data_IF_129700404745
#
_entry.id   IF_129700404745
#
_cell.length_a   1.000
_cell.length_b   1.000
_cell.length_c   1.000
_cell.angle_alpha   90.00
_cell.angle_beta   90.00
_cell.angle_gamma   90.00
#
_symmetry.space_group_name_H-M   'P 1'
#
loop_
_entity.id
_entity.type
_entity.pdbx_description
1 polymer ?
#
# COMPACT_ATOMS: atom_id res chain seq x y z
N UNK A 1 9.16 -0.35 -22.81
CA UNK A 1 8.58 -0.53 -21.71
C UNK A 1 8.39 0.05 -20.93
N UNK A 2 7.08 1.37 -20.37
CA UNK A 2 7.30 2.25 -19.34
C UNK A 2 6.28 1.79 -18.20
N UNK A 3 5.84 2.73 -17.00
CA UNK A 3 4.91 2.35 -15.77
C UNK A 3 3.54 2.40 -17.11
N UNK A 4 3.10 2.90 -17.74
CA UNK A 4 2.18 2.89 -18.56
C UNK A 4 1.71 2.21 -19.32
N UNK A 5 2.40 1.99 -19.72
CA UNK A 5 2.51 -0.01 -20.02
C UNK A 5 1.96 -1.20 -19.81
N UNK A 6 2.46 -0.82 -18.30
CA UNK A 6 1.99 -1.98 -17.39
C UNK A 6 0.43 -1.40 -17.11
N UNK A 7 -0.49 -0.69 -17.50
CA UNK A 7 -1.87 0.11 -17.14
C UNK A 7 -2.51 0.19 -18.19
N UNK A 8 -1.83 -0.30 -19.67
CA UNK A 8 -2.37 0.01 -20.86
C UNK A 8 -3.39 -0.83 -21.01
N UNK A 9 -4.44 -1.01 -21.66
CA UNK A 9 -5.88 -2.05 -21.68
C UNK A 9 -4.98 -3.52 -22.44
N UNK A 10 -4.14 -3.39 -23.58
CA UNK A 10 -3.31 -4.21 -23.89
C UNK A 10 -3.35 -5.03 -22.63
N UNK A 11 -2.00 -4.85 -21.64
CA UNK A 11 -1.18 -5.80 -20.78
C UNK A 11 -2.48 -5.99 -19.68
N UNK A 12 -3.79 -5.16 -19.36
CA UNK A 12 -4.99 -5.40 -18.36
C UNK A 12 -5.60 -6.46 -19.36
N UNK A 13 -6.20 -6.13 -20.32
CA UNK A 13 -7.20 -7.70 -21.18
C UNK A 13 -5.92 -9.04 -21.05
N UNK A 14 -4.73 -8.71 -21.22
CA UNK A 14 -3.98 -9.95 -21.11
C UNK A 14 -3.60 -10.91 -19.90
N UNK A 15 -3.68 -9.94 -18.86
CA UNK A 15 -3.38 -10.27 -17.41
C UNK A 15 -4.70 -10.60 -17.14
N UNK A 16 -5.87 -10.40 -17.06
CA UNK A 16 -7.66 -10.29 -17.08
C UNK A 16 -7.62 -11.76 -17.61
N UNK A 17 -7.40 -12.07 -18.85
CA UNK A 17 -7.42 -13.50 -19.46
C UNK A 17 -6.73 -14.41 -19.12
N UNK A 18 -5.80 -14.40 -17.77
CA UNK A 18 -4.95 -15.40 -17.70
C UNK A 18 -5.14 -15.70 -16.10
N UNK A 19 -5.61 -14.62 -15.58
CA UNK A 19 -6.18 -14.81 -14.48
C UNK A 19 -7.35 -14.83 -14.16
N UNK A 20 -8.32 -15.01 -14.93
CA UNK A 20 -9.58 -15.02 -15.12
C UNK A 20 -10.45 -13.70 -13.82
N UNK A 21 -9.79 -12.03 -14.17
CA UNK A 21 -10.45 -10.96 -14.35
C UNK A 21 -10.92 -10.23 -15.17
N UNK A 22 -11.95 -9.40 -15.38
CA UNK A 22 -11.74 -8.43 -16.09
C UNK A 22 -10.74 -7.18 -15.73
N UNK A 23 -10.51 -6.61 -16.93
CA UNK A 23 -9.96 -5.37 -17.55
C UNK A 23 -9.17 -4.54 -15.91
N UNK A 24 -11.04 -4.03 -15.48
CA UNK A 24 -10.92 -2.71 -14.33
C UNK A 24 -10.91 -3.66 -13.04
N UNK A 25 -10.67 -5.21 -12.93
CA UNK A 25 -10.45 -5.41 -11.70
C UNK A 25 -8.79 -5.95 -11.90
N UNK A 26 -8.33 -5.81 -12.94
CA UNK A 26 -7.18 -6.12 -13.09
C UNK A 26 -6.44 -4.71 -12.54
N UNK A 27 -6.96 -3.50 -13.21
CA UNK A 27 -6.56 -1.97 -12.99
C UNK A 27 -6.83 -1.85 -11.65
N UNK A 28 -7.86 -2.02 -10.84
CA UNK A 28 -8.25 -1.96 -9.23
C UNK A 28 -6.45 -2.60 -8.48
N UNK A 29 -6.64 -4.04 -9.14
CA UNK A 29 -5.14 -4.67 -8.19
C UNK A 29 -3.75 -3.88 -8.42
N UNK A 30 -3.93 -4.03 -9.77
CA UNK A 30 -2.77 -2.88 -9.96
C UNK A 30 -2.68 -1.26 -9.61
N UNK A 31 -3.55 -0.66 -9.26
CA UNK A 31 -3.23 0.85 -8.60
C UNK A 31 -3.29 0.73 -7.12
N UNK A 32 -3.80 -0.22 -6.91
CA UNK A 32 -3.40 -1.04 -5.34
C UNK A 32 -2.06 -1.23 -4.87
N UNK A 33 -1.31 -2.35 -5.63
CA UNK A 33 -0.39 -2.59 -5.21
C UNK A 33 1.07 -2.40 -5.74
N UNK A 34 0.91 -1.27 -7.22
CA UNK A 34 2.35 -1.26 -7.69
C UNK A 34 2.90 -0.40 -6.47
N UNK A 35 1.76 0.83 -5.87
CA UNK A 35 2.78 1.44 -4.78
C UNK A 35 3.67 0.83 -3.89
N UNK A 36 2.76 -0.05 -3.56
CA UNK A 36 3.45 -1.21 -2.32
C UNK A 36 4.63 -1.63 -2.84
N UNK A 37 4.41 -2.01 -3.71
CA UNK A 37 5.63 -3.05 -4.41
C UNK A 37 6.62 -2.39 -4.27
N UNK A 38 6.65 -1.10 -5.07
CA UNK A 38 7.49 -0.32 -5.62
C UNK A 38 7.94 0.40 -3.78
N UNK A 39 7.46 0.73 -2.70
CA UNK A 39 7.99 1.01 -1.17
C UNK A 39 8.33 0.05 -0.84
N UNK A 40 7.77 -1.38 -0.82
CA UNK A 40 8.86 -2.12 -0.51
C UNK A 40 9.98 -3.09 -0.76
N UNK A 41 9.92 -2.54 -1.86
CA UNK A 41 11.32 -2.85 -3.13
C UNK A 41 12.68 -1.20 -2.23
N UNK A 42 12.17 -0.19 -2.31
CA UNK A 42 12.60 0.95 -1.53
C UNK A 42 13.30 0.63 0.08
N UNK A 43 12.43 0.13 0.67
CA UNK A 43 12.61 -0.31 1.81
C UNK A 43 13.48 -1.38 1.83
N UNK A 44 13.56 -2.22 0.74
CA UNK A 44 14.46 -3.55 0.84
C UNK A 44 15.65 -2.84 0.59
N UNK A 45 15.59 -1.91 -0.56
CA UNK A 45 17.45 -1.30 -0.81
C UNK A 45 17.60 -0.30 0.27
N UNK A 46 17.71 -0.32 1.00
CA UNK A 46 17.84 0.37 2.23
C UNK A 46 19.37 0.16 2.74
N UNK A 47 19.76 -1.62 2.88
CA UNK A 47 21.14 -1.58 2.83
C UNK A 47 21.26 -2.31 1.41
N UNK A 48 22.92 -2.52 1.62
CA UNK A 48 23.76 -2.57 0.60
C UNK A 48 23.42 -3.63 0.42
N UNK A 49 22.95 -5.07 0.98
CA UNK A 49 23.01 -6.38 0.75
C UNK A 49 21.60 -5.92 -0.87
N UNK A 50 20.50 -5.48 0.11
CA UNK A 50 19.14 -5.42 -0.70
C UNK A 50 19.40 -4.33 -1.60
N UNK A 51 19.82 -3.89 -1.95
CA UNK A 51 20.21 -2.36 -3.37
C UNK A 51 20.85 -3.85 -4.25
N UNK A 52 21.68 -4.55 -3.60
CA UNK A 52 22.57 -5.35 -4.74
C UNK A 52 21.90 -6.30 -5.12
N UNK A 53 20.91 -6.97 -4.03
CA UNK A 53 19.91 -8.02 -5.06
C UNK A 53 19.38 -7.63 -5.73
N UNK A 54 18.16 -6.43 -5.47
CA UNK A 54 17.61 -5.85 -6.21
C UNK A 54 18.46 -5.14 -8.04
N UNK A 55 19.25 -4.97 -7.86
CA UNK A 55 20.22 -4.61 -8.95
C UNK A 55 20.22 -5.92 -9.67
N UNK A 56 20.33 -7.26 -9.10
CA UNK A 56 20.91 -8.36 -10.17
C UNK A 56 19.38 -8.49 -10.73
N UNK A 57 18.37 -8.48 -9.62
CA UNK A 57 17.11 -8.86 -10.09
C UNK A 57 16.78 -7.66 -11.33
N UNK A 58 16.46 -6.68 -11.39
CA UNK A 58 16.57 -5.52 -12.42
C UNK A 58 17.64 -6.09 -13.33
N UNK A 59 18.80 -5.81 -13.49
CA UNK A 59 19.43 -6.85 -14.68
C UNK A 59 18.69 -7.85 -15.51
N UNK A 60 18.60 -9.02 -14.41
CA UNK A 60 18.21 -10.30 -14.77
C UNK A 60 16.42 -9.79 -15.58
N UNK A 61 15.81 -8.68 -15.57
CA UNK A 61 14.51 -8.65 -16.28
C UNK A 61 14.28 -7.62 -17.02
N UNK A 62 15.71 -6.59 -17.30
CA UNK A 62 15.54 -5.73 -18.28
C UNK A 62 15.45 -5.88 -19.58
N UNK A 63 15.85 -6.86 -19.92
CA UNK A 63 15.95 -7.46 -21.26
C UNK A 63 14.47 -8.46 -22.04
N UNK A 64 13.98 -8.80 -21.01
CA UNK A 64 12.31 -9.38 -21.47
C UNK A 64 12.07 -8.46 -22.56
N UNK A 65 11.58 -8.92 -24.06
CA UNK A 65 11.24 -8.50 -25.20
C UNK A 65 9.88 -7.70 -24.79
N UNK A 66 9.49 -6.56 -24.83
CA UNK A 66 7.67 -5.72 -24.69
C UNK A 66 7.06 -6.29 -25.54
N UNK A 67 7.65 -6.41 -26.59
CA UNK A 67 6.87 -6.41 -28.24
C UNK A 67 5.91 -8.12 -28.20
N UNK A 68 6.17 -9.18 -27.24
CA UNK A 68 5.56 -10.31 -28.02
C UNK A 68 5.46 -11.02 -26.66
N UNK A 69 3.82 -10.57 -26.10
CA UNK A 69 2.98 -11.19 -24.95
C UNK A 69 3.52 -11.66 -23.73
N UNK A 70 2.66 -11.31 -22.47
CA UNK A 70 2.32 -11.93 -21.37
C UNK A 70 2.17 -13.71 -21.56
N UNK A 71 2.73 -14.50 -22.35
CA UNK A 71 3.22 -15.46 -22.85
C UNK A 71 4.33 -15.72 -22.30
N UNK A 72 5.29 -15.16 -21.75
CA UNK A 72 6.95 -15.11 -21.54
C UNK A 72 6.56 -14.82 -19.98
N UNK A 73 5.48 -14.44 -19.44
CA UNK A 73 5.75 -13.67 -18.28
C UNK A 73 5.26 -15.32 -17.46
N UNK A 74 6.86 -16.04 -16.83
CA UNK A 74 6.35 -16.86 -15.63
C UNK A 74 5.61 -15.97 -14.32
N UNK A 75 4.32 -16.79 -14.42
CA UNK A 75 3.83 -16.65 -13.04
C UNK A 75 4.80 -17.20 -11.75
N UNK A 76 5.07 -18.03 -12.00
CA UNK A 76 6.23 -18.78 -10.52
C UNK A 76 7.34 -18.03 -10.50
N UNK A 77 7.99 -17.58 -11.39
CA UNK A 77 8.58 -16.31 -11.37
C UNK A 77 7.87 -14.94 -10.35
N UNK A 78 6.82 -14.44 -10.83
CA UNK A 78 6.30 -13.36 -10.52
C UNK A 78 5.98 -13.49 -8.79
N UNK A 79 5.66 -15.27 -8.40
CA UNK A 79 5.95 -15.49 -7.12
C UNK A 79 6.66 -15.41 -6.35
N UNK A 80 8.07 -15.53 -6.44
CA UNK A 80 9.63 -16.00 -6.36
C UNK A 80 10.07 -13.81 -6.21
N UNK A 81 9.71 -12.91 -7.10
CA UNK A 81 9.31 -12.18 -6.71
C UNK A 81 9.26 -11.39 -6.12
N UNK A 82 7.54 -11.51 -5.35
CA UNK A 82 6.71 -10.73 -4.66
C UNK A 82 7.34 -11.59 -3.23
N UNK A 83 8.12 -12.56 -3.00
CA UNK A 83 8.22 -13.18 -1.48
C UNK A 83 9.61 -12.68 -1.56
N UNK A 84 10.20 -12.33 -2.24
CA UNK A 84 11.48 -11.28 -2.09
C UNK A 84 11.41 -9.83 -1.64
N UNK A 85 10.57 -9.34 -2.18
CA UNK A 85 10.25 -8.27 -1.93
C UNK A 85 9.36 -7.75 -1.23
N UNK A 86 8.06 -8.88 -1.03
CA UNK A 86 7.17 -8.14 0.14
C UNK A 86 7.57 -9.39 1.29
N UNK A 87 8.56 -10.00 1.23
CA UNK A 87 9.29 -10.73 2.19
C UNK A 87 7.85 -11.64 2.85
N UNK A 88 8.12 -11.19 4.33
CA UNK A 88 6.51 -12.37 5.40
C UNK A 88 5.30 -11.40 5.15
N UNK A 89 5.22 -10.56 3.98
CA UNK A 89 3.98 -9.46 4.34
C UNK A 89 3.03 -10.14 3.14
N UNK A 90 3.63 -10.86 1.80
CA UNK A 90 3.31 -11.43 0.79
C UNK A 90 1.92 -11.89 1.04
N UNK A 91 1.71 -12.42 2.23
CA UNK A 91 0.08 -12.90 2.54
C UNK A 91 -0.78 -11.54 3.18
N UNK A 92 -0.11 -10.77 3.92
CA UNK A 92 -0.68 -9.74 4.31
C UNK A 92 -1.32 -8.60 3.40
N UNK A 93 -0.02 -8.38 2.28
CA UNK A 93 -0.35 -7.35 1.58
C UNK A 93 -1.18 -7.94 0.20
N UNK A 94 -1.62 -9.26 -0.20
CA UNK A 94 -2.21 -10.12 -0.98
C UNK A 94 -3.86 -9.70 -0.47
N UNK A 95 -4.23 -10.12 0.60
CA UNK A 95 -5.11 -9.48 1.61
C UNK A 95 -5.75 -8.75 1.66
N UNK A 96 -4.95 -7.62 1.51
CA UNK A 96 -5.00 -6.33 1.45
C UNK A 96 -6.27 -5.61 0.51
N UNK A 97 -5.01 -6.11 -0.61
CA UNK A 97 -4.84 -5.95 -2.16
C UNK A 97 -6.33 -6.68 -2.62
N UNK A 98 -6.46 -7.75 -2.41
CA UNK A 98 -7.80 -8.03 -2.70
C UNK A 98 -9.17 -7.87 -1.77
N UNK A 99 -8.96 -7.57 -0.55
CA UNK A 99 -10.25 -6.19 -0.28
C UNK A 99 -10.45 -5.02 -0.37
N UNK A 100 -9.62 -4.62 -1.14
CA UNK A 100 -9.19 -2.99 -1.71
C UNK A 100 -9.83 -3.12 -3.47
N UNK A 101 -9.19 -4.23 -3.57
CA UNK A 101 -9.83 -4.20 -5.20
C UNK A 101 -11.05 -4.85 -5.70
N UNK A 102 -12.02 -5.81 -4.40
CA UNK A 102 -13.46 -6.25 -4.56
C UNK A 102 -12.92 -7.48 -5.41
N UNK A 103 -11.84 -8.00 -4.99
CA UNK A 103 -11.27 -9.46 -5.81
C UNK A 103 -11.57 -10.57 -5.11
N UNK A 104 -10.98 -11.89 -5.85
CA UNK A 104 -10.95 -13.06 -4.50
C UNK A 104 -9.48 -13.16 -4.41
N UNK A 105 -8.60 -13.60 -3.43
CA UNK A 105 -7.06 -13.31 -3.05
C UNK A 105 -6.70 -14.14 -3.87
N UNK A 106 -7.34 -14.94 -4.50
CA UNK A 106 -6.77 -16.17 -5.33
C UNK A 106 -6.38 -15.40 -6.85
N UNK A 107 -7.50 -14.33 -7.24
CA UNK A 107 -7.11 -13.43 -8.18
C UNK A 107 -6.63 -12.70 -8.26
N UNK A 108 -6.09 -11.90 -6.67
CA UNK A 108 -5.14 -11.18 -6.62
C UNK A 108 -3.40 -11.43 -6.54
N UNK A 109 -3.90 -12.82 -6.14
CA UNK A 109 -2.39 -13.16 -6.11
C UNK A 109 -1.98 -13.38 -7.72
N UNK A 110 -2.62 -14.03 -8.38
CA UNK A 110 -2.33 -14.49 -9.69
C UNK A 110 -2.59 -12.95 -10.89
N UNK A 111 -2.71 -12.08 -10.47
CA UNK A 111 -2.43 -10.77 -11.26
C UNK A 111 -1.09 -10.17 -10.53
N UNK A 112 -1.20 -10.11 -9.47
CA UNK A 112 0.58 -9.76 -8.57
C UNK A 112 1.84 -10.56 -9.45
N UNK A 113 1.24 -11.78 -9.12
CA UNK A 113 2.45 -12.73 -10.06
C UNK A 113 2.99 -12.77 -11.20
N UNK A 114 1.42 -12.04 -12.24
CA UNK A 114 2.15 -11.23 -13.94
C UNK A 114 2.51 -10.20 -13.18
N UNK A 115 2.52 -9.73 -12.60
CA UNK A 115 2.61 -7.66 -12.53
C UNK A 115 4.55 -7.35 -12.22
N UNK A 116 4.66 -8.54 -11.36
CA UNK A 116 6.06 -8.74 -10.50
C UNK A 116 6.90 -8.31 -11.72
N UNK A 117 6.87 -9.33 -12.41
CA UNK A 117 8.33 -9.57 -13.36
C UNK A 117 8.14 -8.25 -14.51
N UNK A 118 6.99 -7.65 -14.86
CA UNK A 118 6.49 -6.58 -15.85
C UNK A 118 7.18 -5.04 -15.06
N UNK A 119 6.52 -5.09 -13.87
CA UNK A 119 7.30 -3.99 -12.98
C UNK A 119 9.07 -4.32 -13.20
N UNK A 120 9.29 -5.53 -12.63
CA UNK A 120 10.76 -5.54 -12.85
C UNK A 120 11.47 -5.39 -14.26
N UNK A 121 11.20 -4.81 -15.08
CA UNK A 121 11.20 -4.85 -16.29
C UNK A 121 11.43 -3.71 -16.96
N UNK A 122 10.16 -2.97 -16.28
CA UNK A 122 10.51 -1.37 -16.65
C UNK A 122 11.23 -0.97 -15.57
N UNK A 123 11.37 -1.18 -13.94
CA UNK A 123 12.61 -0.70 -13.78
C UNK A 123 13.89 -1.31 -13.93
N UNK A 124 14.41 -2.22 -14.24
CA UNK A 124 15.54 -2.49 -15.13
C UNK A 124 15.67 -0.99 -15.93
N UNK A 125 15.06 -1.28 -16.87
CA UNK A 125 14.91 -0.45 -17.85
C UNK A 125 15.25 1.11 -17.62
N UNK A 126 15.08 1.48 -16.74
CA UNK A 126 14.97 2.62 -15.92
C UNK A 126 15.81 2.74 -15.12
N UNK A 127 16.66 1.88 -14.64
CA UNK A 127 18.04 1.54 -14.29
C UNK A 127 18.99 1.73 -15.16
N UNK A 128 19.11 1.09 -16.21
CA UNK A 128 19.97 0.71 -17.16
C UNK A 128 20.13 2.25 -18.27
N UNK A 129 18.73 2.94 -18.44
CA UNK A 129 18.72 4.45 -19.26
C UNK A 129 19.47 5.36 -18.06
N UNK A 130 19.46 5.24 -16.97
CA UNK A 130 20.07 6.24 -15.84
C UNK A 130 20.72 5.76 -15.48
N UNK A 131 21.84 4.85 -15.62
CA UNK A 131 22.81 4.24 -15.45
C UNK A 131 22.87 4.08 -13.61
N UNK A 132 22.09 3.93 -12.91
CA UNK A 132 21.37 3.97 -11.82
C UNK A 132 22.72 2.84 -11.52
N UNK A 133 23.59 2.92 -10.16
CA UNK A 133 23.99 2.00 -9.45
C UNK A 133 23.45 1.59 -8.18
N UNK A 134 23.94 0.30 -7.77
CA UNK A 134 23.17 -0.29 -7.03
C UNK A 134 22.65 0.41 -5.66
N UNK A 135 23.44 1.74 -4.89
CA UNK A 135 23.19 2.15 -3.95
C UNK A 135 22.42 3.23 -4.28
N UNK A 136 21.88 4.05 -5.51
CA UNK A 136 21.19 4.81 -6.00
C UNK A 136 19.96 3.73 -6.22
N UNK A 137 19.23 3.07 -6.01
CA UNK A 137 17.95 2.13 -6.10
C UNK A 137 16.72 2.84 -5.49
N UNK A 138 17.34 3.10 -4.06
CA UNK A 138 16.27 3.16 -3.27
C UNK A 138 16.40 4.73 -3.60
N UNK A 139 16.95 5.63 -3.66
CA UNK A 139 16.92 6.96 -4.41
C UNK A 139 15.57 7.13 -5.58
N UNK A 140 15.83 6.68 -7.03
CA UNK A 140 15.26 5.90 -7.45
C UNK A 140 13.84 5.84 -7.40
N UNK A 141 13.65 4.68 -6.43
CA UNK A 141 12.31 4.08 -5.99
C UNK A 141 11.55 5.30 -5.10
N UNK A 142 12.59 5.77 -4.35
CA UNK A 142 11.78 6.90 -3.57
C UNK A 142 11.09 7.82 -4.45
N UNK A 143 12.09 8.38 -5.64
CA UNK A 143 11.65 9.49 -6.24
C UNK A 143 10.33 8.69 -7.32
N UNK A 144 10.31 8.02 -7.35
CA UNK A 144 8.94 7.28 -8.25
C UNK A 144 8.14 7.61 -7.47
N UNK A 145 8.31 7.29 -6.38
CA UNK A 145 7.15 6.94 -5.35
C UNK A 145 6.91 8.88 -4.66
N UNK A 146 7.48 9.81 -4.85
CA UNK A 146 7.32 10.79 -3.99
C UNK A 146 7.52 11.97 -5.18
N UNK A 147 7.36 11.70 -6.18
CA UNK A 147 6.81 12.46 -7.61
C UNK A 147 5.50 13.55 -7.49
N UNK A 148 5.22 13.83 -6.82
CA UNK A 148 3.59 14.80 -6.20
C UNK A 148 3.67 15.91 -6.96
N UNK A 149 4.15 16.09 -8.05
CA UNK A 149 4.14 17.17 -9.26
C UNK A 149 3.85 16.64 -10.49
N UNK A 150 2.86 17.61 -11.13
CA UNK A 150 2.11 17.11 -12.95
C UNK A 150 3.07 16.42 -13.77
N UNK A 151 4.11 15.78 -13.51
CA UNK A 151 5.11 15.24 -14.24
C UNK A 151 5.05 13.90 -14.35
N UNK A 152 4.99 13.54 -15.91
CA UNK A 152 4.72 12.49 -16.58
C UNK A 152 6.13 11.30 -16.40
N UNK A 153 6.63 11.11 -15.02
CA UNK A 153 7.46 10.24 -14.69
C UNK A 153 7.21 9.51 -13.12
N UNK A 154 5.90 10.33 -12.82
CA UNK A 154 5.82 9.82 -11.49
C UNK A 154 4.78 8.39 -12.13
N UNK A 155 4.80 6.95 -10.39
CA UNK A 155 3.78 6.36 -10.33
C UNK A 155 3.14 6.93 -10.01
N UNK A 156 2.64 7.55 -8.40
CA UNK A 156 1.42 8.38 -8.36
C UNK A 156 0.74 8.61 -9.66
N UNK A 157 1.58 9.69 -10.45
CA UNK A 157 0.85 10.64 -11.62
C UNK A 157 0.68 10.11 -12.37
N UNK A 158 1.13 8.83 -12.84
CA UNK A 158 0.83 7.65 -13.70
C UNK A 158 -0.63 6.86 -13.28
N UNK A 159 -0.80 6.78 -12.10
CA UNK A 159 -2.05 6.17 -11.41
C UNK A 159 -2.98 6.97 -11.60
N UNK A 160 -2.87 7.80 -10.92
CA UNK A 160 -3.79 9.28 -10.67
C UNK A 160 -4.32 9.84 -12.34
N UNK A 161 -3.34 10.13 -13.01
CA UNK A 161 -3.71 10.63 -14.24
C UNK A 161 -4.25 9.57 -15.39
N UNK A 162 -3.96 7.98 -15.21
CA UNK A 162 -4.74 7.20 -16.23
C UNK A 162 -6.52 6.85 -15.12
N UNK A 163 -6.71 7.56 -14.13
CA UNK A 163 -8.04 7.44 -14.00
C UNK A 163 -9.03 8.30 -14.15
N UNK A 164 -8.25 8.78 -15.57
CA UNK A 164 -9.47 9.72 -16.40
C UNK A 164 -9.86 9.30 -17.15
N UNK A 165 -10.74 7.87 -16.85
CA UNK A 165 -12.23 8.09 -17.95
C UNK A 165 -12.97 7.39 -17.63
N UNK A 166 -14.09 8.47 -16.32
CA UNK A 166 -15.52 8.11 -16.84
C UNK A 166 -15.56 9.36 -15.48
N UNK A 167 -16.07 11.01 -16.48
CA UNK A 167 -16.69 11.76 -16.17
C UNK A 167 -17.52 12.12 -14.14
N UNK A 168 -16.46 12.51 -13.73
CA UNK A 168 -17.46 13.59 -12.74
C UNK A 168 -16.59 14.09 -12.18
N UNK A 169 -16.26 15.42 -12.13
CA UNK A 169 -16.09 16.45 -10.89
C UNK A 169 -16.32 15.81 -9.35
N UNK A 170 -15.74 15.32 -8.66
CA UNK A 170 -15.67 15.14 -7.38
C UNK A 170 -15.00 14.16 -6.46
N UNK A 171 -14.13 13.27 -7.02
CA UNK A 171 -13.86 12.22 -6.55
C UNK A 171 -11.98 11.58 -6.46
N UNK A 172 -11.33 13.28 -6.24
CA UNK A 172 -10.17 13.14 -5.76
C UNK A 172 -9.83 12.53 -4.10
N UNK A 173 -10.77 12.68 -3.45
CA UNK A 173 -10.84 12.07 -2.07
C UNK A 173 -10.83 10.74 -1.76
N UNK A 174 -11.14 10.34 -2.69
CA UNK A 174 -11.83 8.52 -2.55
C UNK A 174 -10.98 7.99 -2.54
N UNK A 175 -9.72 8.07 -3.32
CA UNK A 175 -8.92 7.36 -3.73
C UNK A 175 -7.88 7.23 -2.67
N UNK A 176 -7.61 8.08 -2.46
CA UNK A 176 -6.77 8.71 -1.16
C UNK A 176 -7.41 8.48 0.28
N UNK A 177 -8.67 8.70 0.10
CA UNK A 177 -9.28 8.79 1.32
C UNK A 177 -9.39 7.04 1.79
N UNK A 178 -9.95 6.15 0.30
CA UNK A 178 -10.00 4.49 0.87
C UNK A 178 -8.41 4.11 1.03
N UNK A 179 -7.27 4.53 0.41
CA UNK A 179 -5.73 3.90 1.01
C UNK A 179 -5.61 4.20 2.47
N UNK A 180 -5.94 6.23 2.80
CA UNK A 180 -5.63 6.19 3.93
C UNK A 180 -6.56 5.71 5.14
N UNK A 181 -7.74 5.16 4.57
CA UNK A 181 -8.78 4.53 5.69
C UNK A 181 -8.73 3.22 5.46
N UNK A 182 -7.70 2.08 4.23
CA UNK A 182 -7.30 0.90 4.37
C UNK A 182 -6.26 1.10 5.37
N UNK A 183 -5.63 2.28 5.55
CA UNK A 183 -4.45 1.98 6.73
C UNK A 183 -4.60 2.36 7.69
N UNK A 184 -6.05 2.67 8.30
CA UNK A 184 -6.37 2.90 10.03
C UNK A 184 -7.30 2.03 10.12
N UNK A 185 -7.71 0.89 8.65
CA UNK A 185 -8.88 0.46 9.34
C UNK A 185 -8.34 -1.15 9.91
N UNK A 186 -7.88 -1.56 10.76
CA UNK A 186 -8.35 -2.94 11.42
C UNK A 186 -8.96 -2.61 12.41
N UNK A 187 -9.97 -2.98 12.41
CA UNK A 187 -10.86 -3.82 13.09
C UNK A 187 -12.42 -4.20 12.99
N UNK A 188 -12.72 -5.38 12.45
CA UNK A 188 -14.15 -6.14 12.70
C UNK A 188 -15.59 -5.36 12.60
N UNK A 189 -16.43 -6.05 11.98
CA UNK A 189 -17.92 -5.89 11.77
C UNK A 189 -18.03 -6.13 13.01
N UNK A 190 -18.84 -5.01 13.61
CA UNK A 190 -20.29 -5.21 14.27
C UNK A 190 -21.27 -3.48 14.55
N UNK A 191 -22.41 -3.45 14.74
CA UNK A 191 -23.15 -1.93 14.48
C UNK A 191 -22.58 -1.62 16.21
N UNK A 192 -22.00 0.23 15.96
CA UNK A 192 -22.33 0.84 16.56
C UNK A 192 -21.61 1.94 16.25
N UNK A 193 -22.21 3.57 15.35
CA UNK A 193 -21.28 4.40 15.08
C UNK A 193 -20.89 5.53 16.17
N UNK A 194 -19.26 4.90 16.76
CA UNK A 194 -18.54 5.80 17.54
C UNK A 194 -17.21 6.30 16.71
N UNK A 195 -17.34 7.22 16.40
CA UNK A 195 -16.14 7.82 15.13
C UNK A 195 -14.77 7.74 15.92
N UNK A 196 -13.98 7.31 15.04
CA UNK A 196 -12.38 7.13 15.60
C UNK A 196 -11.88 8.57 15.90
N UNK A 197 -12.24 9.52 15.74
CA UNK A 197 -12.28 10.85 15.67
C UNK A 197 -12.16 11.17 17.28
N UNK A 198 -13.12 10.45 18.14
CA UNK A 198 -13.47 10.53 19.64
C UNK A 198 -11.94 10.21 20.47
N UNK A 199 -11.42 9.07 19.96
CA UNK A 199 -10.06 8.57 20.77
C UNK A 199 -8.84 9.68 20.34
N UNK A 200 -8.88 10.29 19.35
CA UNK A 200 -7.34 10.50 18.82
C UNK A 200 -7.81 12.41 19.91
N UNK A 201 -9.21 12.79 19.99
CA UNK A 201 -9.37 13.84 20.38
C UNK A 201 -9.40 13.51 21.99
N UNK A 202 -9.66 12.42 22.81
CA UNK A 202 -9.03 12.11 23.72
C UNK A 202 -8.06 12.73 24.50
N UNK A 203 -7.15 11.64 23.12
CA UNK A 203 -5.27 11.60 23.29
C UNK A 203 -4.50 13.64 23.40
N UNK A 204 -5.75 14.28 22.64
CA UNK A 204 -5.02 15.55 22.36
C UNK A 204 -5.55 16.20 23.72
N UNK A 205 -6.91 15.87 24.03
CA UNK A 205 -7.65 16.71 25.51
C UNK A 205 -6.82 16.27 26.89
N UNK A 206 -6.38 14.89 26.74
CA UNK A 206 -5.46 14.97 27.86
C UNK A 206 -3.80 15.23 27.69
N UNK A 207 -3.66 15.60 26.98
CA UNK A 207 -2.36 16.43 26.58
C UNK A 207 -2.55 17.64 27.11
N UNK A 208 -3.36 18.71 26.79
CA UNK A 208 -4.23 19.85 27.02
C UNK A 208 -4.97 20.24 27.96
N UNK A 209 -4.97 19.12 28.93
CA UNK A 209 -6.54 19.40 30.00
C UNK A 209 -5.61 18.70 31.13
N UNK A 210 -4.98 18.89 31.90
CA UNK A 210 -4.50 19.07 33.58
C UNK A 210 -4.70 20.32 34.32
N UNK A 211 -6.01 21.15 33.88
CA UNK A 211 -6.52 22.17 34.76
C UNK A 211 -7.43 21.86 35.51
N UNK A 212 -7.44 21.46 36.24
CA UNK A 212 -8.10 21.21 37.40
C UNK A 212 -9.38 22.38 38.16
N UNK A 213 -10.88 22.11 37.67
CA UNK A 213 -11.79 22.31 38.67
C UNK A 213 -13.85 21.74 38.13
N UNK A 214 -13.86 21.57 39.78
CA UNK A 214 -15.04 21.06 39.55
C UNK A 214 -15.14 20.38 40.68
N UNK A 215 -15.62 21.43 42.01
CA UNK A 215 -16.17 21.24 43.54
C UNK A 215 -17.67 20.48 43.08
N UNK A 216 -17.58 19.65 44.44
CA UNK A 216 -19.03 18.93 44.98
C UNK A 216 -19.09 19.23 46.27
N UNK A 217 -20.13 20.09 46.33
CA UNK A 217 -20.64 20.51 47.46
C UNK A 217 -22.40 19.27 47.81
N UNK A 218 -22.34 19.06 49.24
CA UNK A 218 -23.62 18.80 50.00
C UNK A 218 -23.78 16.94 50.06
N UNK A 219 -23.22 16.73 51.42
CA UNK A 219 -24.10 16.03 52.22
C UNK A 219 -24.99 14.62 52.00
N UNK A 220 -24.49 13.71 52.69
CA UNK A 220 -25.04 13.16 53.63
C UNK A 220 -24.89 11.67 53.89
N UNK A 221 -24.12 11.49 55.15
CA UNK A 221 -24.21 10.11 55.47
C UNK A 221 -23.46 9.54 56.36
N UNK A 222 -23.26 8.76 57.28
CA UNK A 222 -22.25 7.61 57.99
C UNK A 222 -20.83 8.07 58.29
N UNK A 223 -20.81 9.03 59.02
CA UNK A 223 -20.76 9.04 60.42
C UNK A 223 -20.71 6.98 60.97
N UNK A 224 -20.75 6.30 60.12
CA UNK A 224 -20.62 4.66 60.38
C UNK A 224 -20.57 3.64 60.02
N UNK A 225 -18.98 4.24 59.47
CA UNK A 225 -18.33 2.84 59.17
C UNK A 225 -16.71 3.66 59.26
N UNK A 226 -16.30 2.89 60.27
CA UNK A 226 -14.68 2.73 59.91
C UNK A 226 -13.45 3.82 60.57
N UNK A 227 -14.70 4.38 61.65
CA UNK A 227 -13.64 4.57 62.86
C UNK A 227 -13.07 3.01 63.40
N UNK A 228 -13.07 2.31 61.96
CA UNK A 228 -12.26 0.37 62.44
C UNK A 228 -11.28 0.40 62.31
N UNK A 229 -10.45 1.22 61.25
CA UNK A 229 -8.89 1.40 61.02
C UNK A 229 -7.63 1.87 61.80
N UNK A 230 -8.29 2.92 62.84
CA UNK A 230 -7.17 3.44 63.57
C UNK A 230 -6.94 2.87 65.26
N UNK A 231 -7.90 1.83 65.47
CA UNK A 231 -7.60 0.99 66.75
C UNK A 231 -6.99 -0.38 66.80
N UNK A 232 -6.14 -0.51 65.99
CA UNK A 232 -5.89 -1.92 65.39
C UNK A 232 -4.72 -1.91 64.77
N UNK A 233 -3.54 -0.84 65.54
CA UNK A 233 -2.29 -1.31 66.09
C UNK A 233 -1.97 -0.08 67.11
#
# INVERSE_FOLDING_TARGET
>A
MNLNDIISASTLKGIGQKTNATPEQVKRVLTTALPIMVQSMAKNAKNEEGAQSLAKAFAAHANFKADASLKNVDPADGVKILKHVLGSDVKAANKSIAKQSGVSASTAAGILAMAAPLLMQVLGKETETSQTSASGISKLLLSLLKAGGSGSGSLLGTLLGNSDSANKEDDENDLLGNLLGAFTNDDDDDEDDESILSQVGSLAANLAGSGSGGKKDGDNGLAGLLLTMLKSK
#
